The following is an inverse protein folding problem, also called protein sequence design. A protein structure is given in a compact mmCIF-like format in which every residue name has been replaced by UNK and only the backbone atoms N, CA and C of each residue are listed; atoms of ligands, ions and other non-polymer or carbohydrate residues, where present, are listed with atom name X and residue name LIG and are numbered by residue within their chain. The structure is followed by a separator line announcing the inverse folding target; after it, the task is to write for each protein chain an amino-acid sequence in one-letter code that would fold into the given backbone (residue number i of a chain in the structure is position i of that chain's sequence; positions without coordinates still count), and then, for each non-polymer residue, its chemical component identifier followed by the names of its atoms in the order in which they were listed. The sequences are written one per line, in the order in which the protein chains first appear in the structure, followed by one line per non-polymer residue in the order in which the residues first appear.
data_IF_458547420467
#
_entry.id   IF_458547420467
#
_cell.length_a   1.000
_cell.length_b   1.000
_cell.length_c   1.000
_cell.angle_alpha   90.00
_cell.angle_beta   90.00
_cell.angle_gamma   90.00
#
_symmetry.space_group_name_H-M   'P 1'
#
loop_
_entity.id
_entity.type
_entity.pdbx_description
1 polymer ?
#
# COMPACT_ATOMS: atom_id res chain seq x y z
N UNK A 1 -3.15 26.56 9.10
CA UNK A 1 -3.96 25.00 8.36
C UNK A 1 -3.29 23.95 8.26
N UNK A 2 -4.08 22.93 8.88
CA UNK A 2 -3.73 21.44 9.45
C UNK A 2 -2.84 20.94 8.11
N UNK A 3 -1.55 20.26 7.86
CA UNK A 3 -0.57 19.72 7.33
C UNK A 3 -1.43 18.36 7.40
N UNK A 4 -2.25 17.79 8.53
CA UNK A 4 -2.72 17.13 8.73
C UNK A 4 -3.00 15.85 7.70
N UNK A 5 -3.87 16.44 7.08
CA UNK A 5 -4.28 15.31 5.83
C UNK A 5 -3.12 15.08 4.61
N UNK A 6 -2.12 16.12 4.41
CA UNK A 6 -1.39 15.60 3.64
C UNK A 6 -0.24 15.02 4.43
N UNK A 7 -0.06 14.87 5.65
CA UNK A 7 1.05 14.23 6.16
C UNK A 7 0.16 12.20 6.06
N UNK A 8 -1.21 12.63 6.15
CA UNK A 8 -1.29 11.15 6.55
C UNK A 8 -1.65 10.51 4.78
N UNK A 9 -1.51 10.89 3.93
CA UNK A 9 -1.54 10.87 2.71
C UNK A 9 -0.06 10.00 2.38
N UNK A 10 0.85 11.01 2.23
CA UNK A 10 2.07 10.19 2.66
C UNK A 10 2.69 9.01 3.22
N UNK A 11 2.06 8.98 4.79
CA UNK A 11 2.19 7.93 5.33
C UNK A 11 0.90 6.58 4.74
N UNK A 12 0.00 7.23 4.01
CA UNK A 12 -0.63 5.67 3.42
C UNK A 12 -0.07 5.16 1.86
N UNK A 13 0.73 6.18 1.55
CA UNK A 13 1.87 5.92 0.24
C UNK A 13 2.49 5.42 0.62
N UNK A 14 3.56 5.51 1.69
CA UNK A 14 4.63 4.61 2.08
C UNK A 14 4.55 3.73 2.70
N UNK A 15 3.46 3.19 2.84
CA UNK A 15 2.81 2.06 3.51
C UNK A 15 2.34 1.10 2.80
N UNK A 16 2.14 1.98 1.29
CA UNK A 16 1.71 1.00 0.48
C UNK A 16 2.45 0.41 -0.57
N UNK A 17 3.87 1.50 -0.63
CA UNK A 17 5.18 1.29 -1.15
C UNK A 17 5.90 0.04 -0.49
N UNK A 18 5.85 -0.09 1.24
CA UNK A 18 6.60 -0.96 1.86
C UNK A 18 5.76 -2.41 1.60
N UNK A 19 4.08 -1.96 1.62
CA UNK A 19 3.59 -3.58 1.67
C UNK A 19 3.94 -4.20 0.46
N UNK A 20 3.84 -3.26 -1.08
CA UNK A 20 4.12 -4.13 -2.37
C UNK A 20 5.74 -4.73 -2.30
N UNK A 21 6.54 -4.12 -1.44
CA UNK A 21 8.19 -4.57 -1.82
C UNK A 21 8.04 -5.70 -0.74
N UNK A 22 7.68 -5.69 0.38
CA UNK A 22 6.99 -7.33 1.13
C UNK A 22 6.59 -8.20 0.24
N UNK A 23 5.63 -7.70 -0.84
CA UNK A 23 5.07 -8.51 -1.00
C UNK A 23 5.55 -9.47 -2.54
N UNK A 24 7.11 -8.39 -3.00
CA UNK A 24 7.29 -9.14 -4.39
C UNK A 24 8.74 -9.39 -3.60
N UNK A 25 9.36 -9.09 -2.61
CA UNK A 25 10.59 -10.31 -1.54
C UNK A 25 9.69 -11.63 -1.57
N UNK A 26 8.42 -11.42 -0.63
CA UNK A 26 7.62 -12.85 -0.74
C UNK A 26 7.03 -13.34 -2.24
N UNK A 27 7.03 -13.02 -3.37
CA UNK A 27 7.26 -13.89 -4.40
C UNK A 27 8.58 -14.81 -4.63
N UNK A 28 9.42 -14.34 -4.39
CA UNK A 28 10.66 -15.12 -4.34
C UNK A 28 10.83 -16.09 -2.91
N UNK A 29 9.66 -16.16 -2.19
CA UNK A 29 9.99 -17.35 -0.72
C UNK A 29 8.67 -18.30 -1.53
N UNK A 30 9.57 -19.56 -1.34
CA UNK A 30 8.10 -20.64 -1.73
C UNK A 30 7.46 -20.63 -0.53
N UNK A 31 5.56 -20.98 -0.82
CA UNK A 31 5.39 -21.55 0.28
C UNK A 31 4.24 -20.60 0.97
N UNK A 32 3.45 -20.79 1.88
CA UNK A 32 2.61 -19.91 2.97
C UNK A 32 3.00 -18.63 3.78
N UNK A 33 4.09 -18.14 3.65
CA UNK A 33 4.49 -16.84 4.34
C UNK A 33 4.69 -15.74 3.09
N UNK A 34 4.56 -16.12 2.11
CA UNK A 34 3.97 -15.19 0.89
C UNK A 34 2.90 -14.93 0.48
N UNK A 35 1.74 -15.44 1.27
CA UNK A 35 0.50 -15.44 1.18
C UNK A 35 -0.20 -13.79 2.31
N UNK A 36 0.54 -14.38 3.05
CA UNK A 36 0.28 -13.12 4.23
C UNK A 36 0.68 -11.80 3.63
N UNK A 37 1.70 -12.23 2.69
CA UNK A 37 2.40 -10.65 2.17
C UNK A 37 1.71 -9.86 1.28
N UNK A 38 0.93 -11.41 0.59
CA UNK A 38 0.17 -10.72 -0.69
C UNK A 38 -1.20 -10.30 -0.39
N UNK A 39 -1.71 -10.65 1.24
CA UNK A 39 -3.05 -10.15 1.63
C UNK A 39 -2.54 -8.71 2.16
N UNK A 40 -1.61 -8.63 2.75
CA UNK A 40 -1.12 -7.25 3.56
C UNK A 40 -1.18 -6.28 2.11
N UNK A 41 -0.35 -6.45 1.31
CA UNK A 41 -0.06 -5.46 0.01
C UNK A 41 -1.11 -5.38 -0.60
N UNK A 42 -2.63 -6.13 -0.75
CA UNK A 42 -3.97 -5.87 -1.24
C UNK A 42 -4.69 -5.03 -0.54
N UNK A 43 -4.64 -5.36 1.25
CA UNK A 43 -5.35 -4.64 1.95
C UNK A 43 -4.80 -3.15 2.26
N UNK A 44 -3.67 -3.27 1.72
CA UNK A 44 -3.27 -1.53 1.88
C UNK A 44 -3.27 -1.08 0.64
N UNK A 45 -3.74 -1.65 -0.65
CA UNK A 45 -3.31 -0.73 -2.20
C UNK A 45 -5.31 -0.39 -1.89
N UNK A 46 -5.85 -1.49 -1.08
CA UNK A 46 -7.46 -1.04 -1.21
C UNK A 46 -7.68 0.25 0.09
N UNK A 47 -7.07 0.36 0.49
CA UNK A 47 -6.95 1.12 2.24
C UNK A 47 -6.88 2.74 1.42
N UNK A 48 -5.54 2.83 0.43
CA UNK A 48 -5.21 3.58 -0.37
C UNK A 48 -6.15 3.96 -1.29
N UNK A 49 -6.69 3.56 -2.06
CA UNK A 49 -7.58 3.81 -2.93
C UNK A 49 -9.10 4.52 -2.47
N UNK A 50 -9.28 3.81 -0.95
CA UNK A 50 -10.90 3.95 -0.32
C UNK A 50 -10.39 5.65 0.73
N UNK A 51 -9.31 5.74 0.93
CA UNK A 51 -8.84 7.12 1.72
C UNK A 51 -8.28 8.10 1.35
N UNK A 52 -7.44 7.70 0.14
CA UNK A 52 -6.23 8.55 -0.66
C UNK A 52 -7.01 9.16 -1.46
N UNK A 53 -6.97 10.65 -2.00
CA UNK A 53 -7.21 11.71 -2.62
C UNK A 53 -7.29 10.63 -3.84
N UNK A 54 -8.25 10.74 -4.46
CA UNK A 54 -8.64 9.92 -5.76
C UNK A 54 -7.46 10.10 -6.78
N UNK A 55 -6.63 9.29 -6.83
CA UNK A 55 -5.49 9.04 -7.75
C UNK A 55 -5.56 9.98 -9.37
N UNK A 56 -5.50 10.40 -9.52
CA UNK A 56 -5.76 11.17 -10.71
C UNK A 56 -5.58 10.30 -11.84
N UNK A 57 -6.50 10.04 -12.41
CA UNK A 57 -7.01 9.27 -13.72
C UNK A 57 -5.60 10.11 -14.60
N UNK A 58 -4.74 9.94 -14.55
CA UNK A 58 -3.45 10.46 -15.52
C UNK A 58 -3.43 9.44 -16.80
N UNK A 59 -4.78 9.51 -17.55
CA UNK A 59 -4.89 9.38 -19.02
C UNK A 59 -3.79 10.54 -19.66
#
# INVERSE_FOLDING_TARGET
MSDFPNRLDNELTALNEAAQRAARTALSLNHSQAESLRMIAAFTERLVNDTGPPLRARH
#
